data_IF_761889986492
#
_entry.id   IF_761889986492
#
_cell.length_a   1.000
_cell.length_b   1.000
_cell.length_c   1.000
_cell.angle_alpha   90.00
_cell.angle_beta   90.00
_cell.angle_gamma   90.00
#
_symmetry.space_group_name_H-M   'P 1'
#
loop_
_entity.id
_entity.type
_entity.pdbx_description
1 polymer ?
#
# COMPACT_ATOMS: atom_id res chain seq x y z
N UNK A 1 6.34 7.39 -6.96
CA UNK A 1 6.07 7.04 -7.91
C UNK A 1 6.66 5.65 -8.91
N UNK A 2 6.52 4.58 -9.04
CA UNK A 2 6.60 3.22 -9.68
C UNK A 2 6.65 3.12 -11.43
N UNK A 3 5.54 3.69 -11.49
CA UNK A 3 4.36 3.71 -12.74
C UNK A 3 4.42 5.14 -13.51
N UNK A 4 4.99 5.17 -14.71
CA UNK A 4 4.16 6.18 -15.52
C UNK A 4 3.82 5.62 -16.80
N UNK A 5 3.04 6.75 -17.09
CA UNK A 5 2.31 6.64 -18.89
C UNK A 5 3.28 7.21 -19.68
N UNK A 6 4.16 6.66 -20.68
CA UNK A 6 4.77 6.86 -21.73
C UNK A 6 4.52 6.28 -22.78
N UNK A 7 4.61 6.87 -23.85
CA UNK A 7 4.14 6.51 -25.89
C UNK A 7 2.75 5.61 -25.36
N UNK A 8 1.48 5.94 -24.47
CA UNK A 8 0.36 5.27 -24.23
C UNK A 8 0.79 3.86 -23.25
N UNK A 9 1.55 3.96 -23.00
CA UNK A 9 2.10 2.63 -22.17
C UNK A 9 2.42 2.59 -20.51
N UNK A 10 1.74 2.08 -19.83
CA UNK A 10 2.05 2.25 -18.24
C UNK A 10 3.02 1.35 -17.90
N UNK A 11 4.63 2.01 -17.26
CA UNK A 11 5.42 1.21 -17.18
C UNK A 11 6.26 1.77 -16.50
N UNK A 12 7.23 1.19 -15.49
CA UNK A 12 8.48 1.76 -15.26
C UNK A 12 9.68 2.59 -16.18
N UNK A 13 10.26 2.93 -15.50
CA UNK A 13 11.34 3.85 -16.25
C UNK A 13 12.16 2.74 -17.07
N UNK A 14 12.71 2.66 -18.20
CA UNK A 14 13.50 1.64 -18.70
C UNK A 14 15.31 1.94 -18.94
N UNK A 15 15.03 3.32 -18.95
CA UNK A 15 16.21 4.00 -19.30
C UNK A 15 16.87 5.48 -18.82
N UNK A 16 18.19 5.71 -18.09
CA UNK A 16 18.38 6.90 -17.99
C UNK A 16 18.11 8.34 -18.72
N UNK A 17 17.30 9.17 -18.46
CA UNK A 17 17.16 10.15 -19.01
C UNK A 17 15.88 10.22 -19.95
N UNK A 18 14.76 9.12 -19.63
CA UNK A 18 13.71 9.24 -19.90
C UNK A 18 13.11 10.32 -19.28
N UNK A 19 11.98 11.17 -20.00
CA UNK A 19 10.98 11.57 -19.17
C UNK A 19 9.76 11.86 -19.74
N UNK A 20 8.71 11.61 -18.89
CA UNK A 20 7.10 12.17 -19.24
C UNK A 20 6.50 12.87 -18.61
N UNK A 21 5.03 13.16 -19.22
CA UNK A 21 3.71 13.87 -18.07
C UNK A 21 3.38 12.97 -17.04
N UNK A 22 3.63 13.53 -16.34
CA UNK A 22 2.63 12.75 -14.91
C UNK A 22 1.09 13.38 -15.36
N UNK A 23 0.38 12.32 -15.50
CA UNK A 23 -1.18 12.34 -16.07
C UNK A 23 -1.73 12.84 -15.08
N UNK A 24 -1.85 12.76 -13.22
CA UNK A 24 -2.32 12.90 -12.49
C UNK A 24 -2.40 14.89 -12.04
N UNK A 25 -1.30 15.33 -12.53
CA UNK A 25 -0.78 16.44 -12.04
C UNK A 25 -0.49 17.30 -13.41
N UNK A 26 -0.24 16.80 -14.42
CA UNK A 26 0.93 17.10 -15.64
C UNK A 26 1.78 17.90 -15.37
N UNK A 27 2.85 17.58 -14.35
CA UNK A 27 4.47 17.67 -14.06
C UNK A 27 4.82 16.44 -14.39
N UNK A 28 6.15 17.18 -14.86
CA UNK A 28 7.23 16.47 -15.40
C UNK A 28 7.64 15.49 -14.82
N UNK A 29 8.01 14.40 -15.09
CA UNK A 29 8.86 12.94 -14.20
C UNK A 29 9.80 12.89 -15.32
N UNK A 30 10.74 12.53 -14.47
CA UNK A 30 12.07 11.94 -14.76
C UNK A 30 12.78 10.63 -14.71
N UNK A 31 13.23 9.98 -15.15
CA UNK A 31 13.75 8.28 -15.01
C UNK A 31 14.46 8.66 -13.79
N UNK A 32 14.31 7.64 -12.54
CA UNK A 32 15.54 7.55 -11.94
C UNK A 32 15.65 5.86 -11.31
N UNK A 33 17.46 5.49 -12.05
CA UNK A 33 17.54 4.13 -12.15
C UNK A 33 18.33 4.02 -11.34
N UNK A 34 18.87 4.01 -9.89
CA UNK A 34 19.93 3.88 -8.88
C UNK A 34 20.71 2.60 -8.46
N UNK A 35 21.53 2.57 -8.09
CA UNK A 35 22.21 0.92 -7.93
C UNK A 35 21.67 -0.13 -7.48
N UNK A 36 21.05 0.66 -6.32
CA UNK A 36 20.73 -0.17 -5.07
C UNK A 36 19.02 -0.33 -4.79
N UNK A 37 18.33 0.80 -5.29
CA UNK A 37 17.40 1.34 -4.86
C UNK A 37 16.36 0.66 -5.74
N UNK A 38 14.95 0.99 -5.73
CA UNK A 38 13.63 0.66 -6.78
C UNK A 38 14.19 1.52 -7.85
N UNK A 39 13.31 0.99 -9.26
CA UNK A 39 13.39 2.28 -10.34
C UNK A 39 12.31 3.23 -10.53
N UNK A 40 12.21 4.16 -10.18
CA UNK A 40 10.89 5.14 -10.41
C UNK A 40 11.27 5.94 -10.89
N UNK A 41 9.79 6.91 -11.42
CA UNK A 41 9.25 8.04 -11.77
C UNK A 41 9.64 9.15 -10.23
N UNK A 42 10.36 10.21 -10.88
CA UNK A 42 10.57 11.59 -9.89
C UNK A 42 10.15 12.79 -10.73
N UNK A 43 9.04 13.39 -9.96
CA UNK A 43 8.68 14.96 -10.27
C UNK A 43 9.66 15.56 -9.68
N UNK A 44 9.93 16.41 -10.74
CA UNK A 44 11.06 17.83 -10.48
C UNK A 44 10.72 18.58 -9.28
N UNK A 45 9.64 19.06 -8.65
CA UNK A 45 9.27 19.85 -7.94
C UNK A 45 8.66 19.43 -6.60
N UNK A 46 9.05 17.77 -6.39
CA UNK A 46 8.59 17.27 -5.32
C UNK A 46 7.40 16.12 -5.68
N UNK A 47 6.82 15.30 -4.93
CA UNK A 47 5.39 15.16 -5.61
C UNK A 47 4.46 15.35 -5.85
N UNK A 48 3.35 15.15 -6.42
CA UNK A 48 2.09 15.99 -6.59
C UNK A 48 1.34 15.21 -5.43
N UNK A 49 1.88 14.12 -5.07
CA UNK A 49 0.43 13.13 -4.03
C UNK A 49 1.45 13.67 -2.20
N UNK A 50 0.93 14.12 -1.34
CA UNK A 50 1.41 14.74 0.04
C UNK A 50 1.92 13.36 0.75
N UNK A 51 1.61 12.47 0.66
CA UNK A 51 1.49 11.18 1.06
C UNK A 51 2.25 10.16 0.58
N UNK A 52 2.98 11.06 -0.31
CA UNK A 52 3.65 9.84 -1.71
C UNK A 52 5.34 9.77 -0.79
N UNK A 53 5.26 8.06 -0.09
CA UNK A 53 6.55 7.87 0.68
C UNK A 53 7.39 7.08 -0.19
N UNK A 54 8.56 6.89 0.22
CA UNK A 54 9.97 6.12 -0.82
C UNK A 54 9.05 5.15 -0.50
N UNK A 55 9.03 4.04 -1.51
CA UNK A 55 8.68 2.62 -1.29
C UNK A 55 10.12 1.56 -1.98
N UNK A 56 9.80 0.35 -1.38
CA UNK A 56 10.80 -0.61 -1.14
C UNK A 56 10.50 -1.78 -2.29
N UNK A 57 11.41 -2.34 -2.13
CA UNK A 57 11.15 -4.04 -2.78
C UNK A 57 9.91 -4.15 -2.43
N UNK A 58 9.63 -4.21 -1.00
CA UNK A 58 8.08 -5.11 -0.61
C UNK A 58 6.80 -4.64 -1.36
N UNK A 59 6.74 -3.17 -1.46
CA UNK A 59 5.47 -2.50 -2.21
C UNK A 59 5.54 -2.79 -3.76
N UNK A 60 6.92 -2.91 -4.20
CA UNK A 60 6.95 -3.19 -5.41
C UNK A 60 6.36 -4.81 -5.66
N UNK A 61 6.97 -5.96 -5.49
CA UNK A 61 6.34 -7.09 -5.27
C UNK A 61 5.16 -6.99 -5.09
N UNK A 62 4.35 -6.69 -4.22
CA UNK A 62 3.11 -6.46 -4.00
C UNK A 62 2.28 -5.78 -4.93
N UNK A 63 2.52 -4.74 -5.65
CA UNK A 63 1.99 -4.30 -6.33
C UNK A 63 1.85 -5.01 -7.94
N UNK A 64 3.28 -5.73 -7.89
CA UNK A 64 3.24 -6.66 -9.12
C UNK A 64 2.65 -8.03 -9.58
N UNK A 65 1.76 -8.49 -8.40
CA UNK A 65 0.60 -9.06 -8.53
C UNK A 65 -0.70 -8.77 -8.82
N UNK A 66 -0.59 -7.20 -9.05
CA UNK A 66 -2.15 -6.72 -9.65
C UNK A 66 -1.41 -6.23 -11.39
N UNK A 67 -2.70 -6.39 -11.79
CA UNK A 67 -2.62 -5.96 -13.27
C UNK A 67 -2.14 -4.57 -13.28
N UNK A 68 -0.89 -4.03 -14.70
CA UNK A 68 -0.41 -2.45 -14.41
C UNK A 68 -1.37 -1.26 -14.23
N UNK A 69 -2.62 -1.61 -14.96
CA UNK A 69 -3.63 -0.52 -15.20
C UNK A 69 -4.33 -0.06 -14.04
N UNK A 70 -4.54 -1.11 -12.67
CA UNK A 70 -4.87 -1.27 -10.83
C UNK A 70 -3.56 -0.34 -10.51
N UNK A 71 -2.90 -0.84 -10.62
CA UNK A 71 -1.99 -0.19 -9.42
C UNK A 71 -1.36 1.16 -9.60
N UNK A 72 -0.81 2.14 -8.78
CA UNK A 72 -1.06 3.52 -8.35
C UNK A 72 -1.89 4.44 -9.16
N UNK A 73 -3.14 4.74 -8.56
CA UNK A 73 -4.38 5.33 -9.20
C UNK A 73 -4.53 6.22 -8.16
N UNK A 74 -4.50 7.58 -9.13
CA UNK A 74 -4.93 8.93 -8.98
C UNK A 74 -5.82 8.82 -8.48
N UNK A 75 -6.54 8.76 -7.31
CA UNK A 75 -7.92 9.51 -6.79
C UNK A 75 -8.15 10.71 -6.69
N UNK A 76 -8.99 11.82 -6.44
CA UNK A 76 -9.26 13.36 -6.82
C UNK A 76 -10.51 13.66 -5.41
N UNK A 77 -10.08 14.21 -4.40
CA UNK A 77 -11.32 14.87 -3.47
C UNK A 77 -12.01 15.86 -4.21
N UNK A 78 -13.25 15.86 -4.65
CA UNK A 78 -13.91 16.74 -5.71
C UNK A 78 -14.56 17.67 -4.63
N UNK A 79 -13.99 18.21 -3.73
CA UNK A 79 -14.10 19.06 -2.52
C UNK A 79 -13.19 19.47 -2.47
N UNK A 80 -12.10 19.57 -2.04
CA UNK A 80 -11.38 19.94 -1.47
C UNK A 80 -10.21 20.13 -2.39
N UNK A 81 -9.82 19.22 -4.35
CA UNK A 81 -9.52 18.78 -4.82
C UNK A 81 -7.97 18.11 -4.29
N UNK A 82 -7.63 17.80 -3.51
CA UNK A 82 -6.98 16.79 -3.10
C UNK A 82 -6.71 15.81 -3.48
N UNK A 83 -5.66 15.30 -3.86
CA UNK A 83 -5.23 14.27 -4.90
C UNK A 83 -4.47 13.22 -3.97
N UNK A 84 -4.56 11.91 -3.88
CA UNK A 84 -3.83 10.94 -3.79
C UNK A 84 -4.10 9.58 -4.81
N UNK A 85 -2.33 8.93 -4.32
CA UNK A 85 -2.51 8.08 -5.31
C UNK A 85 -2.98 6.70 -4.46
N UNK A 86 -3.88 5.22 -4.74
CA UNK A 86 -4.13 4.50 -4.02
C UNK A 86 -2.46 3.43 -4.60
N UNK A 87 -2.08 2.92 -3.93
CA UNK A 87 -1.29 1.68 -4.12
C UNK A 87 -1.60 0.66 -5.51
N UNK A 88 -2.83 0.12 -4.91
CA UNK A 88 -3.81 -0.41 -5.68
C UNK A 88 -5.10 -0.05 -5.49
N UNK A 89 -6.07 -0.17 -6.73
CA UNK A 89 -7.15 0.25 -7.52
C UNK A 89 -8.00 -1.09 -8.01
N UNK A 90 -8.65 -1.95 -7.45
CA UNK A 90 -9.18 -2.66 -8.18
C UNK A 90 -11.09 -2.57 -8.35
N UNK A 91 -11.31 -3.67 -9.63
CA UNK A 91 -13.08 -3.55 -9.71
C UNK A 91 -13.22 -1.72 -9.96
N UNK A 92 -12.20 -0.86 -10.64
CA UNK A 92 -12.80 0.10 -11.06
C UNK A 92 -14.05 0.68 -11.94
N UNK A 93 -14.82 1.34 -11.59
CA UNK A 93 -16.06 1.78 -12.18
C UNK A 93 -17.18 0.62 -11.53
N UNK A 94 -16.68 0.03 -10.90
CA UNK A 94 -18.13 -0.99 -10.28
C UNK A 94 -17.99 -0.65 -8.86
N UNK A 95 -19.43 -0.90 -8.38
CA UNK A 95 -19.96 -0.50 -7.13
C UNK A 95 -19.48 -1.35 -6.03
N UNK A 96 -18.31 -2.11 -6.46
CA UNK A 96 -17.45 -2.84 -5.18
C UNK A 96 -15.54 -2.59 -5.87
N UNK A 97 -15.37 -1.38 -6.63
CA UNK A 97 -14.30 -0.58 -6.95
C UNK A 97 -13.53 -0.69 -4.73
N UNK A 98 -12.50 -1.20 -5.31
CA UNK A 98 -11.65 -1.52 -3.34
C UNK A 98 -10.16 -1.17 -3.61
N UNK A 99 -9.89 0.22 -3.03
CA UNK A 99 -8.25 0.04 -2.62
C UNK A 99 -7.93 -0.91 -1.74
N UNK A 100 -6.76 -1.12 -1.99
CA UNK A 100 -6.09 -1.89 -1.39
C UNK A 100 -4.42 -0.99 -0.86
N UNK A 101 -4.30 -0.40 -0.15
CA UNK A 101 -3.01 0.51 0.44
C UNK A 101 -2.15 -0.49 1.34
N UNK A 102 -0.94 -0.42 0.60
CA UNK A 102 0.64 -1.37 1.03
C UNK A 102 1.23 -0.30 2.65
N UNK A 103 1.07 -0.76 3.59
CA UNK A 103 2.07 0.06 4.32
C UNK A 103 2.88 -0.90 5.21
N UNK A 104 4.41 -0.53 4.65
CA UNK A 104 5.49 -0.65 5.22
C UNK A 104 5.95 0.02 6.80
N UNK A 105 6.34 1.65 5.99
CA UNK A 105 6.55 2.34 7.19
C UNK A 105 5.37 2.68 8.57
N UNK A 106 5.67 3.21 9.09
CA UNK A 106 5.04 3.19 10.51
C UNK A 106 4.27 4.80 10.48
N UNK A 107 2.75 4.94 10.02
CA UNK A 107 1.83 5.94 10.30
C UNK A 107 1.69 6.57 11.29
N UNK A 108 1.47 7.80 11.33
CA UNK A 108 0.57 8.04 12.70
C UNK A 108 -0.99 7.49 12.45
N UNK A 109 -1.88 7.63 14.11
CA UNK A 109 -3.21 7.44 13.69
C UNK A 109 -3.69 8.37 13.07
N UNK A 110 -3.59 9.49 12.94
CA UNK A 110 -4.31 10.67 12.22
C UNK A 110 -4.32 10.49 10.84
N UNK A 111 -3.16 10.41 10.59
CA UNK A 111 -2.67 9.86 8.95
C UNK A 111 -3.50 8.58 8.60
N UNK A 112 -3.66 7.69 9.44
CA UNK A 112 -4.16 6.26 9.00
C UNK A 112 -5.55 6.00 9.13
N UNK A 113 -6.15 7.47 9.87
CA UNK A 113 -7.50 7.95 9.78
C UNK A 113 -8.09 8.52 8.58
N UNK A 114 -7.25 9.76 8.41
CA UNK A 114 -7.02 10.70 6.96
C UNK A 114 -7.43 9.58 6.23
N UNK A 115 -6.27 8.97 5.75
CA UNK A 115 -6.15 7.76 4.31
C UNK A 115 -7.44 7.22 4.43
N UNK A 116 -8.13 6.38 5.50
CA UNK A 116 -9.27 5.73 5.78
C UNK A 116 -10.46 6.10 5.43
N UNK A 117 -10.49 7.59 5.67
CA UNK A 117 -11.84 8.58 5.26
C UNK A 117 -11.60 8.95 3.42
N UNK A 118 -10.51 9.35 3.15
CA UNK A 118 -10.48 9.82 1.72
C UNK A 118 -10.77 8.39 1.09
N UNK A 119 -10.28 7.35 1.00
CA UNK A 119 -10.21 5.77 0.23
C UNK A 119 -12.02 5.59 0.54
N UNK A 120 -12.26 5.55 1.32
CA UNK A 120 -13.72 5.20 1.86
C UNK A 120 -14.57 5.93 1.54
N UNK A 121 -14.46 7.03 1.09
CA UNK A 121 -15.69 7.70 0.46
C UNK A 121 -16.15 7.15 -0.69
N UNK A 122 -15.59 6.16 -1.89
CA UNK A 122 -16.17 6.11 -2.76
C UNK A 122 -15.77 4.65 -3.55
N UNK A 123 -15.03 3.91 -2.38
CA UNK A 123 -14.83 2.78 -2.60
C UNK A 123 -14.89 1.76 -1.20
N UNK A 124 -14.47 0.52 -1.77
CA UNK A 124 -14.14 -0.56 -0.11
C UNK A 124 -12.87 -0.31 0.32
N UNK A 125 -12.21 0.02 0.74
CA UNK A 125 -10.87 -0.27 1.47
C UNK A 125 -10.12 -1.16 2.51
N UNK A 126 -9.07 -1.96 1.93
CA UNK A 126 -8.08 -2.58 2.51
C UNK A 126 -6.76 -1.98 2.91
N UNK A 127 -6.22 -2.57 4.39
CA UNK A 127 -4.96 -2.48 4.88
C UNK A 127 -3.80 -3.62 4.69
N UNK A 128 -2.97 -3.58 3.72
CA UNK A 128 -1.93 -4.75 3.98
C UNK A 128 -0.72 -4.15 4.77
N UNK A 129 -0.64 -4.38 6.03
CA UNK A 129 0.60 -3.78 6.76
C UNK A 129 1.26 -4.74 6.89
N UNK A 130 2.90 -4.50 6.55
CA UNK A 130 3.86 -5.51 6.73
C UNK A 130 4.23 -5.13 7.96
N UNK A 131 4.26 -6.70 8.75
CA UNK A 131 4.73 -7.03 9.96
C UNK A 131 6.44 -6.83 9.94
N UNK A 132 6.87 -6.30 9.48
CA UNK A 132 8.72 -6.21 9.39
C UNK A 132 9.18 -5.06 9.93
N UNK A 133 9.88 -4.88 10.89
CA UNK A 133 11.11 -4.10 11.19
C UNK A 133 12.67 -3.99 11.14
N UNK A 134 13.25 -2.74 11.13
CA UNK A 134 14.66 -2.78 11.01
C UNK A 134 15.27 -2.77 12.17
N UNK A 135 14.51 -3.00 13.22
CA UNK A 135 14.60 -3.65 14.70
C UNK A 135 13.23 -4.62 14.62
N UNK A 136 14.34 -5.47 14.76
CA UNK A 136 13.64 -7.32 14.89
C UNK A 136 13.05 -7.42 16.16
N UNK A 137 12.63 -6.25 17.21
CA UNK A 137 11.48 -6.71 18.32
C UNK A 137 10.31 -6.63 17.96
N UNK A 138 9.44 -6.05 16.83
CA UNK A 138 8.13 -6.05 16.37
C UNK A 138 8.08 -7.30 16.07
N UNK A 139 8.82 -8.08 14.97
CA UNK A 139 8.84 -8.74 13.87
C UNK A 139 8.87 -10.16 15.32
N UNK A 140 9.98 -10.10 16.45
CA UNK A 140 9.48 -10.79 17.34
C UNK A 140 8.44 -11.15 18.20
N UNK A 141 7.73 -9.99 18.52
CA UNK A 141 6.94 -9.79 19.41
C UNK A 141 6.00 -10.45 18.80
N UNK A 142 5.37 -9.87 17.68
CA UNK A 142 4.58 -10.55 16.84
C UNK A 142 4.43 -12.56 16.67
N UNK A 143 6.19 -12.77 15.91
CA UNK A 143 6.26 -14.04 16.73
C UNK A 143 6.02 -15.05 18.03
N UNK A 144 6.31 -14.34 18.73
CA UNK A 144 6.40 -14.81 20.11
C UNK A 144 5.03 -14.92 20.75
N UNK A 145 3.95 -13.45 20.35
CA UNK A 145 2.98 -13.55 20.96
C UNK A 145 2.03 -14.30 19.69
N UNK A 146 2.34 -14.96 18.59
CA UNK A 146 1.61 -15.89 18.28
C UNK A 146 1.38 -17.08 18.52
N UNK A 147 0.28 -17.43 18.68
CA UNK A 147 -0.20 -18.79 18.76
C UNK A 147 -1.33 -19.14 17.97
N UNK A 148 -1.05 -20.42 17.09
CA UNK A 148 -2.12 -20.83 16.33
C UNK A 148 -3.07 -21.99 17.02
N UNK A 149 -3.66 -21.97 17.20
CA UNK A 149 -4.96 -22.29 18.07
C UNK A 149 -5.60 -23.52 17.55
N UNK A 150 -6.46 -22.98 16.07
CA UNK A 150 -6.80 -24.06 15.60
C UNK A 150 -7.29 -23.92 14.04
N UNK A 151 -7.44 -24.88 13.39
CA UNK A 151 -8.12 -24.67 11.54
C UNK A 151 -9.43 -24.51 11.59
N UNK A 152 -10.00 -23.96 10.41
CA UNK A 152 -11.49 -23.59 10.66
C UNK A 152 -11.42 -23.59 9.07
N UNK A 153 -12.25 -24.47 8.58
CA UNK A 153 -13.03 -24.28 7.00
C UNK A 153 -14.15 -23.44 6.78
N UNK A 154 -13.89 -22.26 6.03
CA UNK A 154 -15.12 -21.96 5.85
C UNK A 154 -15.12 -20.91 4.05
N UNK A 155 -16.32 -21.44 3.54
CA UNK A 155 -16.05 -21.40 2.07
C UNK A 155 -15.05 -22.12 1.19
N UNK A 156 -15.04 -23.26 2.01
CA UNK A 156 -13.77 -24.19 0.84
C UNK A 156 -12.52 -23.68 1.16
N UNK A 157 -12.14 -22.62 2.27
CA UNK A 157 -11.13 -22.32 2.20
C UNK A 157 -10.44 -22.42 3.74
N UNK A 158 -9.22 -23.21 3.67
CA UNK A 158 -8.42 -23.07 5.20
C UNK A 158 -8.55 -21.96 5.73
N UNK A 159 -8.70 -21.48 7.32
CA UNK A 159 -8.29 -20.48 7.58
C UNK A 159 -7.23 -20.62 9.14
N UNK A 160 -6.60 -20.83 9.60
CA UNK A 160 -5.85 -20.57 10.57
C UNK A 160 -6.40 -19.54 11.88
N UNK A 161 -6.96 -19.95 13.15
CA UNK A 161 -7.30 -18.96 14.22
C UNK A 161 -5.99 -19.44 14.51
N UNK A 162 -5.27 -17.93 14.57
CA UNK A 162 -4.24 -17.16 15.26
C UNK A 162 -4.78 -16.23 16.78
N UNK A 163 -4.37 -16.76 17.58
CA UNK A 163 -4.56 -16.05 18.74
C UNK A 163 -3.13 -15.41 19.40
N UNK A 164 -3.02 -13.72 19.85
CA UNK A 164 -2.07 -12.87 19.91
C UNK A 164 -2.10 -12.73 21.59
N UNK A 165 -1.06 -13.27 21.96
CA UNK A 165 -0.79 -13.03 23.60
C UNK A 165 -0.12 -11.87 24.12
N UNK A 166 0.72 -11.19 23.47
CA UNK A 166 1.83 -10.28 23.29
C UNK A 166 1.54 -8.66 24.11
N UNK A 167 2.35 -7.83 25.05
CA UNK A 167 1.92 -6.57 25.74
C UNK A 167 2.37 -5.44 24.42
N UNK A 168 2.34 -6.01 22.91
CA UNK A 168 2.61 -4.93 21.93
C UNK A 168 1.65 -3.81 21.65
N UNK A 169 1.22 -2.98 22.49
CA UNK A 169 0.13 -2.26 23.01
C UNK A 169 0.08 -0.98 21.76
N UNK A 170 0.76 -0.90 21.18
CA UNK A 170 1.15 0.13 20.53
C UNK A 170 0.76 -0.07 18.81
N UNK A 171 1.51 -1.44 18.28
CA UNK A 171 1.31 -1.67 16.40
C UNK A 171 0.18 -1.80 16.54
N UNK A 172 -0.24 -3.22 16.88
CA UNK A 172 -1.85 -4.28 16.63
C UNK A 172 -2.73 -3.67 17.14
N UNK A 173 -2.40 -3.11 18.33
CA UNK A 173 -3.80 -1.49 19.12
C UNK A 173 -4.07 -0.41 17.84
N UNK A 174 -3.14 0.28 17.70
CA UNK A 174 -3.37 0.90 16.52
C UNK A 174 -4.15 0.44 15.01
N UNK A 175 -3.62 -0.81 14.54
CA UNK A 175 -4.78 -1.30 13.53
C UNK A 175 -6.28 -1.84 13.80
N UNK A 176 -5.90 -2.59 15.19
CA UNK A 176 -7.27 -2.94 15.58
C UNK A 176 -8.41 -1.61 15.62
N UNK A 177 -8.07 -0.44 15.74
CA UNK A 177 -9.06 0.90 15.78
C UNK A 177 -9.11 1.28 14.02
N UNK A 178 -8.27 0.66 13.33
CA UNK A 178 -9.33 0.93 11.58
C UNK A 178 -10.52 0.53 11.92
N UNK A 179 -11.56 1.18 10.89
CA UNK A 179 -12.44 1.29 10.33
C UNK A 179 -12.93 0.34 9.31
N UNK A 180 -11.71 -0.03 8.16
CA UNK A 180 -11.70 -0.67 7.56
C UNK A 180 -11.08 -1.56 7.92
N UNK A 181 -10.71 -2.89 6.67
CA UNK A 181 -10.53 -3.97 6.75
C UNK A 181 -8.85 -4.01 7.07
N UNK A 182 -7.98 -4.72 7.55
CA UNK A 182 -7.04 -4.78 7.81
C UNK A 182 -6.07 -6.34 7.60
N UNK A 183 -5.27 -6.60 6.83
CA UNK A 183 -4.39 -7.72 6.80
C UNK A 183 -3.18 -7.68 7.31
N UNK A 184 -2.35 -8.40 7.68
CA UNK A 184 -1.12 -8.28 8.15
C UNK A 184 -0.52 -9.41 7.35
N UNK A 185 1.07 -9.02 6.69
CA UNK A 185 1.61 -9.83 6.13
C UNK A 185 2.73 -9.92 6.88
N UNK A 186 3.05 -11.32 7.21
CA UNK A 186 3.95 -11.50 8.26
C UNK A 186 4.71 -13.21 7.72
N UNK A 187 6.16 -13.29 7.11
CA UNK A 187 6.79 -14.44 7.29
C UNK A 187 6.27 -15.16 5.92
N UNK A 188 5.36 -14.26 4.85
CA UNK A 188 4.86 -15.30 3.71
C UNK A 188 3.55 -15.84 3.89
N UNK A 189 3.02 -15.42 5.49
CA UNK A 189 1.16 -15.53 5.61
C UNK A 189 0.56 -14.46 5.74
N UNK A 190 -0.55 -14.50 4.99
CA UNK A 190 -1.60 -12.82 5.20
C UNK A 190 -2.95 -13.42 6.91
N UNK A 191 -2.14 -12.45 7.71
CA UNK A 191 -3.48 -12.92 9.14
C UNK A 191 -4.46 -11.64 8.39
N UNK A 192 -5.63 -11.83 8.88
CA UNK A 192 -6.97 -11.09 9.11
C UNK A 192 -7.48 -11.07 10.56
#
# INVERSE_FOLDING_TARGET
MLYAWIDGIKRAPLKKGEKTICKDCGGILTSVIPSENIIHWRHKAGDCDKWSEAEGQWHLSWKEHFDVSTREICLTDEKSGERHRADILCSIGTSKATVLELQHSSISEEERISRELFYSQNNQMFWLVHIHNETAFNEFSFGSGLSLASEVEYDGRKFLIASWAGRSNQFIEKWKRSNVHVFLDYQGYIFY
#
